data_IF_160993494645
#
_entry.id   IF_160993494645
#
_cell.length_a   1.000
_cell.length_b   1.000
_cell.length_c   1.000
_cell.angle_alpha   90.00
_cell.angle_beta   90.00
_cell.angle_gamma   90.00
#
_symmetry.space_group_name_H-M   'P 1'
#
loop_
_entity.id
_entity.type
_entity.pdbx_description
1 polymer ?
#
# COMPACT_ATOMS: atom_id res chain seq x y z
N UNK A 1 -8.61 12.63 -5.18
CA UNK A 1 -9.70 12.69 -4.15
C UNK A 1 -8.89 11.93 -3.09
N UNK A 2 -9.20 12.56 -1.43
CA UNK A 2 -9.16 11.71 -0.27
C UNK A 2 -10.00 11.36 0.73
N UNK A 3 -10.48 10.14 1.35
CA UNK A 3 -11.30 9.98 1.89
C UNK A 3 -11.26 9.63 2.99
N UNK A 4 -11.59 9.66 4.25
CA UNK A 4 -11.25 8.87 5.32
C UNK A 4 -12.66 8.02 5.62
N UNK A 5 -12.55 6.34 6.09
CA UNK A 5 -13.54 5.77 6.21
C UNK A 5 -13.07 5.03 8.04
N UNK A 6 -14.12 5.79 9.23
CA UNK A 6 -13.55 5.53 10.20
C UNK A 6 -14.93 4.72 10.76
N UNK A 7 -14.72 4.02 11.67
CA UNK A 7 -16.04 3.46 12.77
C UNK A 7 -15.29 2.93 13.98
N UNK A 8 -16.35 2.06 14.35
CA UNK A 8 -15.66 1.16 15.74
C UNK A 8 -15.30 -0.58 14.70
N UNK A 9 -14.71 -1.50 15.40
CA UNK A 9 -14.49 -2.54 14.80
C UNK A 9 -15.64 -3.46 15.02
N UNK A 10 -15.37 -4.00 13.96
CA UNK A 10 -16.55 -5.03 13.54
C UNK A 10 -18.07 -4.21 12.67
N UNK A 11 -17.46 -2.98 12.20
CA UNK A 11 -18.60 -2.15 11.64
C UNK A 11 -18.52 -2.67 10.19
N UNK A 12 -17.27 -3.52 9.56
CA UNK A 12 -17.43 -3.92 8.22
C UNK A 12 -16.17 -2.94 7.40
N UNK A 13 -15.46 -1.97 7.89
CA UNK A 13 -14.59 -1.46 7.01
C UNK A 13 -13.62 -1.75 6.83
N UNK A 14 -13.30 -3.24 7.23
CA UNK A 14 -12.54 -4.27 6.35
C UNK A 14 -12.97 -5.29 5.23
N UNK A 15 -14.59 -5.42 5.39
CA UNK A 15 -14.94 -6.12 4.49
C UNK A 15 -15.41 -4.82 3.13
N UNK A 16 -15.79 -3.75 3.63
CA UNK A 16 -15.69 -2.57 2.34
C UNK A 16 -14.43 -2.67 2.03
N UNK A 17 -13.41 -2.76 2.60
CA UNK A 17 -11.94 -2.79 1.31
C UNK A 17 -11.90 -3.93 0.56
N UNK A 18 -12.31 -4.94 1.12
CA UNK A 18 -12.35 -6.18 0.18
C UNK A 18 -13.04 -6.18 -0.98
N UNK A 19 -14.50 -5.88 -0.61
CA UNK A 19 -15.01 -5.45 -1.63
C UNK A 19 -14.77 -4.53 -2.81
N UNK A 20 -13.84 -3.13 -2.57
CA UNK A 20 -13.42 -2.21 -3.47
C UNK A 20 -12.22 -2.62 -4.19
N UNK A 21 -11.65 -3.34 -3.54
CA UNK A 21 -10.21 -3.95 -3.86
C UNK A 21 -10.67 -5.35 -4.96
N UNK A 22 -11.90 -5.98 -4.98
CA UNK A 22 -12.48 -7.09 -5.69
C UNK A 22 -11.83 -8.27 -5.50
N UNK A 23 -11.65 -8.20 -3.90
CA UNK A 23 -11.59 -9.50 -3.53
C UNK A 23 -11.88 -10.36 -3.04
N UNK A 24 -13.54 -10.03 -2.76
CA UNK A 24 -14.66 -10.35 -2.45
C UNK A 24 -15.89 -9.48 -3.33
N UNK A 25 -16.72 -10.32 -3.85
CA UNK A 25 -18.23 -10.22 -4.71
C UNK A 25 -19.21 -9.60 -3.51
N UNK A 26 -19.75 -8.52 -3.57
CA UNK A 26 -20.82 -8.15 -3.48
C UNK A 26 -22.30 -9.30 -3.19
N UNK A 27 -23.03 -9.87 -2.12
CA UNK A 27 -24.36 -10.48 -1.89
C UNK A 27 -25.55 -9.67 -3.05
N UNK A 28 -25.22 -8.56 -3.32
CA UNK A 28 -26.23 -7.94 -3.66
C UNK A 28 -25.71 -6.21 -4.13
N UNK A 29 -26.04 -5.77 -5.22
CA UNK A 29 -25.07 -4.76 -5.65
C UNK A 29 -23.99 -4.51 -6.76
N UNK A 30 -23.55 -3.87 -6.66
CA UNK A 30 -22.23 -3.30 -7.62
C UNK A 30 -21.44 -2.52 -6.90
N UNK A 31 -20.30 -2.39 -7.57
CA UNK A 31 -18.93 -2.16 -6.99
C UNK A 31 -18.23 -1.61 -8.12
N UNK A 32 -18.09 -0.32 -8.53
CA UNK A 32 -17.54 0.77 -9.70
C UNK A 32 -16.41 1.11 -9.03
N UNK A 33 -15.11 1.31 -10.13
CA UNK A 33 -14.35 2.00 -10.58
C UNK A 33 -14.18 2.71 -11.86
N UNK A 34 -15.10 4.39 -11.96
CA UNK A 34 -15.71 4.87 -12.39
C UNK A 34 -16.88 4.58 -12.50
N UNK A 35 -16.74 4.45 -14.34
CA UNK A 35 -18.38 3.66 -14.51
C UNK A 35 -18.16 2.71 -14.85
N UNK A 36 -17.32 1.80 -14.88
CA UNK A 36 -16.97 0.37 -14.98
C UNK A 36 -17.13 -0.73 -13.49
N UNK A 37 -18.14 -1.67 -13.63
CA UNK A 37 -18.48 -2.20 -12.91
C UNK A 37 -17.05 -3.36 -12.59
N UNK A 38 -16.59 -3.26 -11.17
CA UNK A 38 -15.53 -4.32 -10.70
C UNK A 38 -15.96 -5.81 -11.38
N UNK A 39 -16.75 -6.28 -10.95
CA UNK A 39 -17.62 -7.74 -11.15
C UNK A 39 -17.56 -8.32 -12.78
N UNK A 40 -16.75 -6.91 -13.83
CA UNK A 40 -17.02 -7.12 -14.88
C UNK A 40 -15.65 -7.26 -15.46
N UNK A 41 -14.83 -7.00 -14.58
CA UNK A 41 -13.44 -6.78 -14.92
C UNK A 41 -12.76 -7.54 -14.19
N UNK A 42 -11.56 -8.27 -15.28
CA UNK A 42 -11.06 -9.33 -14.70
C UNK A 42 -9.68 -8.87 -13.42
N UNK A 43 -9.67 -9.88 -12.85
CA UNK A 43 -8.64 -9.39 -12.15
C UNK A 43 -7.20 -9.06 -11.88
N UNK A 44 -6.16 -9.08 -12.77
CA UNK A 44 -5.57 -8.37 -13.26
C UNK A 44 -5.72 -6.68 -13.82
N UNK A 45 -6.62 -6.56 -14.17
CA UNK A 45 -7.60 -5.00 -14.20
C UNK A 45 -7.32 -4.15 -12.76
N UNK A 46 -8.29 -4.94 -12.24
CA UNK A 46 -8.25 -4.03 -11.00
C UNK A 46 -7.47 -4.11 -9.83
N UNK A 47 -6.27 -5.27 -9.97
CA UNK A 47 -5.40 -5.21 -9.12
C UNK A 47 -3.92 -4.36 -9.56
N UNK A 48 -4.33 -3.73 -10.68
CA UNK A 48 -3.09 -2.77 -11.43
C UNK A 48 -4.11 -1.66 -11.31
N UNK A 49 -5.39 -1.20 -10.94
CA UNK A 49 -5.60 0.06 -10.99
C UNK A 49 -6.52 0.35 -9.35
N UNK A 50 -6.50 -0.96 -8.87
CA UNK A 50 -6.93 -1.32 -6.98
C UNK A 50 -5.47 -1.02 -6.16
N UNK A 51 -5.22 -1.06 -5.88
CA UNK A 51 -3.90 -1.08 -4.65
C UNK A 51 -4.01 -1.26 -3.30
N UNK A 52 -4.87 -1.86 -2.65
CA UNK A 52 -5.10 -2.01 -1.00
C UNK A 52 -3.87 -2.62 -0.33
N UNK A 53 -3.23 -1.84 1.02
CA UNK A 53 -2.13 -1.62 1.86
C UNK A 53 -3.13 -2.20 2.72
N UNK A 54 -2.79 -3.64 3.73
CA UNK A 54 -3.70 -3.62 5.16
C UNK A 54 -2.48 -3.85 6.37
N UNK A 55 -2.76 -3.74 7.42
CA UNK A 55 -2.94 -3.93 8.61
C UNK A 55 -1.01 -4.68 8.83
N UNK A 56 -1.82 -6.12 8.55
CA UNK A 56 -0.69 -7.11 8.35
C UNK A 56 0.21 -6.87 6.89
N UNK A 57 1.24 -6.62 7.47
CA UNK A 57 2.27 -6.61 5.84
C UNK A 57 3.58 -7.27 6.11
N UNK A 58 3.24 -8.46 4.59
CA UNK A 58 3.89 -9.50 4.58
C UNK A 58 5.01 -9.40 3.49
N UNK A 59 6.52 -9.42 3.81
CA UNK A 59 7.71 -9.55 3.35
C UNK A 59 8.52 -10.91 3.00
N UNK A 60 8.53 -11.05 1.70
CA UNK A 60 9.30 -11.95 1.22
C UNK A 60 10.78 -12.23 1.51
N UNK A 61 11.04 -13.63 1.99
CA UNK A 61 12.43 -13.55 2.50
C UNK A 61 13.45 -13.45 1.21
N UNK A 62 13.29 -12.42 0.57
CA UNK A 62 14.73 -11.90 -0.61
C UNK A 62 15.09 -10.49 -0.47
N UNK A 63 15.65 -9.63 -1.80
CA UNK A 63 15.92 -8.61 -1.20
C UNK A 63 14.35 -7.23 -1.37
N UNK A 64 14.98 -6.55 -1.29
CA UNK A 64 14.19 -5.26 -0.97
C UNK A 64 13.65 -4.80 -2.21
N UNK A 65 14.50 -4.74 -3.27
CA UNK A 65 13.84 -4.47 -4.76
C UNK A 65 13.08 -6.29 -5.11
N UNK A 66 13.28 -6.71 -4.66
CA UNK A 66 12.32 -8.31 -5.20
C UNK A 66 11.29 -7.97 -4.52
N UNK A 67 11.44 -7.72 -3.60
CA UNK A 67 9.86 -7.44 -2.63
C UNK A 67 9.29 -6.29 -2.97
N UNK A 68 10.02 -4.84 -3.30
CA UNK A 68 9.32 -3.35 -4.28
C UNK A 68 8.81 -4.22 -5.23
N UNK A 69 9.35 -4.62 -6.56
CA UNK A 69 9.32 -4.84 -7.93
C UNK A 69 8.13 -5.97 -7.32
N UNK A 70 8.42 -7.04 -7.20
CA UNK A 70 7.68 -8.24 -7.37
C UNK A 70 7.44 -8.39 -8.76
N UNK A 71 6.93 -8.66 -10.11
CA UNK A 71 6.56 -9.40 -10.94
C UNK A 71 7.10 -8.04 -12.06
N UNK A 72 6.72 -6.68 -11.17
CA UNK A 72 7.17 -5.77 -12.56
C UNK A 72 8.80 -5.55 -12.97
N UNK A 73 8.60 -4.85 -14.09
CA UNK A 73 9.88 -4.59 -14.36
C UNK A 73 10.24 -2.77 -14.04
N UNK A 74 10.96 -2.32 -13.06
CA UNK A 74 10.49 -1.06 -12.27
C UNK A 74 12.18 -0.77 -12.56
N UNK A 75 12.29 0.76 -12.76
CA UNK A 75 13.62 1.35 -12.59
C UNK A 75 14.21 1.26 -11.34
N UNK A 76 15.58 1.35 -10.78
CA UNK A 76 15.97 1.78 -9.64
C UNK A 76 15.35 3.06 -8.98
N UNK A 77 14.95 3.90 -10.21
CA UNK A 77 14.55 5.53 -10.01
C UNK A 77 13.20 5.36 -9.77
N UNK A 78 12.13 4.42 -10.05
CA UNK A 78 11.03 4.49 -9.98
C UNK A 78 11.19 3.89 -8.18
N UNK A 79 11.93 3.07 -7.82
CA UNK A 79 11.97 2.05 -6.55
C UNK A 79 11.87 3.21 -5.61
N UNK A 80 12.98 4.01 -5.73
CA UNK A 80 13.60 5.27 -4.74
C UNK A 80 13.01 6.38 -4.91
N UNK A 81 12.19 6.43 -5.74
CA UNK A 81 10.91 7.73 -6.03
C UNK A 81 9.71 7.15 -5.15
N UNK A 82 9.23 6.28 -5.11
CA UNK A 82 8.24 5.11 -4.04
C UNK A 82 8.78 5.29 -2.49
N UNK A 83 10.18 4.71 -2.37
CA UNK A 83 10.55 5.01 -1.30
C UNK A 83 10.50 6.47 -0.42
N UNK A 84 10.80 7.09 -1.03
CA UNK A 84 10.51 8.63 -0.54
C UNK A 84 9.07 9.10 -0.17
N UNK A 85 8.09 8.37 -1.29
CA UNK A 85 6.83 8.85 -0.61
C UNK A 85 7.00 8.37 -0.09
N UNK A 86 6.65 6.88 0.31
CA UNK A 86 6.42 6.03 1.57
C UNK A 86 7.39 6.58 2.89
N UNK A 87 8.37 7.49 2.34
CA UNK A 87 9.18 7.62 4.13
C UNK A 87 9.94 6.67 4.32
N UNK A 88 10.82 5.88 3.34
CA UNK A 88 11.15 4.63 3.47
C UNK A 88 12.68 4.59 3.24
N UNK A 89 13.12 5.96 2.44
CA UNK A 89 13.97 6.00 1.74
C UNK A 89 15.57 6.38 2.77
N UNK A 90 15.25 7.04 3.52
CA UNK A 90 16.16 7.09 5.08
C UNK A 90 16.63 6.46 5.63
N UNK A 91 15.38 5.39 6.31
CA UNK A 91 16.06 3.92 6.33
C UNK A 91 16.80 2.85 5.98
N UNK A 92 16.09 2.70 4.34
CA UNK A 92 16.72 1.80 3.63
C UNK A 92 17.86 2.36 3.30
N UNK A 93 18.20 3.58 2.84
CA UNK A 93 20.06 3.77 2.73
C UNK A 93 20.17 3.58 3.58
N UNK A 94 20.41 3.59 5.03
CA UNK A 94 21.07 2.97 5.74
C UNK A 94 21.80 1.56 6.46
N UNK A 95 20.47 0.48 5.44
CA UNK A 95 20.70 -0.86 5.61
C UNK A 95 22.21 -1.06 5.05
N UNK A 96 22.70 -2.04 5.03
CA UNK A 96 24.03 -2.67 4.66
C UNK A 96 24.69 -2.58 2.97
N UNK A 97 23.54 -3.03 2.67
CA UNK A 97 22.84 -3.15 0.81
C UNK A 97 21.88 -2.36 0.37
N UNK A 98 21.29 -1.14 0.42
CA UNK A 98 20.11 -0.69 0.43
C UNK A 98 19.19 -1.56 0.24
N UNK A 99 19.02 -0.99 -1.40
CA UNK A 99 17.72 -1.87 -1.63
C UNK A 99 17.77 -3.63 -2.21
N UNK A 100 19.18 -3.78 -1.96
CA UNK A 100 19.71 -5.26 -2.55
C UNK A 100 19.61 -6.23 -0.94
N UNK A 101 19.70 -5.23 0.14
CA UNK A 101 19.55 -6.24 1.37
C UNK A 101 18.64 -7.01 1.84
N UNK A 102 18.64 -8.51 1.86
CA UNK A 102 18.13 -9.36 2.03
C UNK A 102 17.38 -9.16 3.35
N UNK A 103 15.67 -8.81 3.46
CA UNK A 103 14.79 -9.19 4.73
C UNK A 103 14.00 -10.18 4.76
N UNK A 104 13.24 -10.52 6.16
CA UNK A 104 12.42 -11.52 6.22
C UNK A 104 13.17 -12.47 7.08
N UNK A 105 12.95 -14.11 7.03
CA UNK A 105 13.29 -14.44 8.61
C UNK A 105 14.45 -14.86 7.97
N UNK A 106 14.92 -15.05 7.31
CA UNK A 106 16.80 -15.23 6.80
C UNK A 106 17.67 -14.13 6.70
N UNK A 107 17.36 -12.75 6.81
CA UNK A 107 17.74 -12.03 6.93
C UNK A 107 17.41 -10.76 7.76
N UNK A 108 17.72 -9.22 7.70
CA UNK A 108 17.52 -8.49 8.40
C UNK A 108 15.88 -8.35 8.57
N UNK A 109 15.58 -8.17 9.87
CA UNK A 109 14.73 -8.03 10.53
C UNK A 109 14.02 -6.45 10.70
N UNK A 110 12.98 -6.44 9.60
CA UNK A 110 12.55 -4.47 9.58
C UNK A 110 11.31 -4.49 10.85
N UNK A 111 11.45 -3.05 11.12
CA UNK A 111 10.35 -2.87 12.31
C UNK A 111 8.88 -3.22 11.67
N UNK A 112 7.93 -3.04 12.80
CA UNK A 112 6.41 -3.03 12.21
C UNK A 112 6.08 -1.62 11.37
N UNK A 113 6.68 -0.36 11.67
CA UNK A 113 6.55 0.62 10.90
C UNK A 113 7.28 1.07 10.01
N UNK A 114 8.47 0.27 9.67
CA UNK A 114 9.03 -0.12 8.43
C UNK A 114 9.19 -0.73 7.39
N UNK A 115 8.01 -2.18 7.53
CA UNK A 115 7.33 -2.81 7.40
C UNK A 115 6.18 -2.33 6.18
N UNK A 116 5.58 -1.66 6.82
CA UNK A 116 4.19 -0.65 6.47
C UNK A 116 4.76 0.25 5.45
N UNK A 117 6.12 1.19 6.00
CA UNK A 117 6.45 1.75 4.87
C UNK A 117 6.88 1.28 3.42
N UNK A 118 7.45 0.31 3.43
CA UNK A 118 7.89 -1.12 2.49
C UNK A 118 6.26 -1.13 1.70
N UNK A 119 5.32 -1.37 2.09
CA UNK A 119 4.50 -2.00 1.80
C UNK A 119 3.53 -0.97 0.91
N UNK A 120 3.90 0.48 1.54
CA UNK A 120 2.96 1.55 1.09
C UNK A 120 3.72 1.84 -0.51
N UNK A 121 5.52 1.61 -0.75
CA UNK A 121 6.18 1.60 -1.57
C UNK A 121 6.11 0.83 -2.40
N UNK A 122 5.89 -0.52 -2.36
CA UNK A 122 5.04 -1.63 -2.96
C UNK A 122 3.89 -1.26 -3.91
N UNK A 123 3.24 -0.66 -3.46
CA UNK A 123 2.08 -0.52 -3.61
C UNK A 123 1.87 0.65 -4.46
N UNK A 124 2.65 2.25 -4.44
CA UNK A 124 2.64 2.99 -4.90
C UNK A 124 3.56 2.91 -6.66
N UNK A 125 4.41 2.11 -6.58
CA UNK A 125 5.00 1.12 -7.54
C UNK A 125 3.87 0.96 -8.95
N UNK A 126 3.13 0.26 -8.15
CA UNK A 126 2.18 -0.34 -9.39
C UNK A 126 1.24 0.94 -10.18
N UNK A 127 1.65 2.18 -9.70
CA UNK A 127 1.00 3.55 -10.34
C UNK A 127 -0.53 3.45 -9.76
N UNK A 128 -1.47 2.83 -8.89
CA UNK A 128 -2.98 2.57 -9.26
C UNK A 128 -3.24 3.89 -9.12
N UNK A 129 -4.67 3.78 -9.93
CA UNK A 129 -5.73 4.85 -9.78
C UNK A 129 -6.39 5.10 -8.32
N UNK A 130 -6.16 3.62 -7.26
CA UNK A 130 -7.24 3.65 -6.06
C UNK A 130 -6.03 3.27 -4.88
N UNK A 131 -5.89 4.02 -4.28
CA UNK A 131 -4.64 3.79 -3.41
C UNK A 131 -5.51 3.54 -2.00
N UNK A 132 -5.75 2.30 -1.59
CA UNK A 132 -6.33 2.10 -0.22
C UNK A 132 -5.32 1.69 0.80
N UNK A 133 -5.50 2.45 2.31
CA UNK A 133 -4.85 2.10 3.88
C UNK A 133 -5.86 1.97 4.75
N UNK A 134 -5.48 0.57 4.80
CA UNK A 134 -6.38 -0.48 5.84
C UNK A 134 -5.94 -0.53 6.87
N UNK A 135 -5.59 0.25 7.71
CA UNK A 135 -4.66 0.36 8.98
C UNK A 135 -3.03 0.27 8.61
N UNK A 136 -2.91 0.84 7.65
CA UNK A 136 -1.45 0.47 7.15
C UNK A 136 -0.38 1.19 7.82
N UNK A 137 -1.00 1.98 8.71
CA UNK A 137 0.14 3.47 9.28
C UNK A 137 -0.16 3.06 10.74
N UNK A 138 -0.63 1.80 11.16
CA UNK A 138 -0.87 1.83 12.93
C UNK A 138 0.67 1.67 13.68
N UNK A 139 1.77 1.11 13.00
CA UNK A 139 3.00 0.75 13.61
C UNK A 139 3.38 2.23 13.18
N UNK A 140 3.49 3.04 12.33
CA UNK A 140 4.11 4.15 12.34
C UNK A 140 3.91 5.44 13.01
N UNK A 141 5.13 6.36 13.09
CA UNK A 141 5.08 7.54 13.85
C UNK A 141 4.29 8.55 13.57
N UNK A 142 2.94 8.83 14.05
CA UNK A 142 2.08 10.07 13.59
C UNK A 142 2.59 11.30 12.96
N UNK A 143 3.90 11.64 13.32
CA UNK A 143 4.54 12.47 12.08
C UNK A 143 4.89 11.86 11.07
N UNK A 144 5.31 11.09 10.71
CA UNK A 144 6.09 10.28 9.47
C UNK A 144 4.95 9.56 8.70
N UNK A 145 3.78 9.30 9.62
CA UNK A 145 2.17 9.37 8.68
C UNK A 145 1.89 10.27 8.17
N UNK A 146 2.01 11.52 8.90
CA UNK A 146 1.11 12.56 8.00
C UNK A 146 1.94 12.96 7.13
N UNK A 147 3.52 12.70 7.12
CA UNK A 147 4.33 13.13 5.86
C UNK A 147 4.07 12.51 4.93
N UNK A 148 3.99 10.84 4.82
CA UNK A 148 3.45 9.84 3.84
C UNK A 148 1.84 10.37 3.32
N UNK A 149 0.97 10.50 4.03
CA UNK A 149 -0.32 11.01 3.31
C UNK A 149 -0.06 12.41 2.97
N UNK A 150 0.79 13.61 3.29
CA UNK A 150 1.16 14.46 2.06
C UNK A 150 1.95 14.36 1.20
N UNK A 151 2.67 13.25 1.16
CA UNK A 151 3.76 12.98 -0.04
C UNK A 151 3.09 12.16 -1.16
N UNK A 152 1.95 11.33 -0.96
CA UNK A 152 1.24 10.82 -1.61
C UNK A 152 0.45 12.10 -1.92
N UNK A 153 -0.47 13.01 -1.51
CA UNK A 153 -1.52 13.79 -2.06
C UNK A 153 -0.72 14.77 -3.48
N UNK A 154 0.59 14.87 -2.84
CA UNK A 154 1.33 15.80 -3.92
C UNK A 154 2.11 14.98 -5.20
N UNK A 155 2.85 13.84 -4.86
CA UNK A 155 3.60 12.92 -5.46
C UNK A 155 2.41 12.22 -6.53
N UNK A 156 1.74 11.97 -6.35
CA UNK A 156 0.73 10.71 -7.19
C UNK A 156 -0.76 11.73 -7.69
N UNK A 157 -1.23 10.73 -8.40
CA UNK A 157 -2.44 11.47 -9.09
C UNK A 157 -3.43 10.30 -8.39
N UNK A 158 -3.09 9.38 -7.70
CA UNK A 158 -4.00 8.56 -7.02
C UNK A 158 -5.35 8.84 -6.15
N UNK A 159 -6.49 8.11 -6.74
CA UNK A 159 -7.54 8.02 -5.11
C UNK A 159 -6.71 7.95 -3.86
N UNK A 160 -7.12 8.39 -3.09
CA UNK A 160 -6.58 7.99 -1.67
C UNK A 160 -8.06 7.47 -0.50
N UNK A 161 -8.10 6.24 -0.27
CA UNK A 161 -9.03 5.93 1.23
C UNK A 161 -8.11 5.73 2.09
N UNK A 162 -8.32 5.81 3.06
CA UNK A 162 -7.29 6.23 5.08
C UNK A 162 -8.18 5.25 5.52
N UNK A 163 -8.51 3.83 5.74
CA UNK A 163 -8.88 3.52 6.89
C UNK A 163 -8.82 3.18 8.24
N UNK A 164 -9.43 3.86 9.11
CA UNK A 164 -8.71 4.12 10.22
C UNK A 164 -9.86 3.78 11.74
N UNK A 165 -9.41 3.59 12.81
CA UNK A 165 -10.09 3.39 13.68
C UNK A 165 -10.22 4.07 14.62
N UNK A 166 -9.83 4.89 14.67
CA UNK A 166 -9.61 6.73 15.68
C UNK A 166 -9.43 7.72 14.35
N UNK A 167 -9.98 8.77 14.53
CA UNK A 167 -10.08 10.07 14.56
C UNK A 167 -8.99 10.82 15.16
#
# INVERSE_FOLDING_TARGET
ESVALVGSTGSGKSTLVMLMSGLVEPTSGSVTLGEANLGLLGPDFVSDHVAPVFQETFLFASTLRENLALDKNVSESEILSALKVASADEFVSELPQGIETIVGERGITLSGGQRQRIAIARALLRKPSVLILDDATSAVDPKVEAKILQNIKIETNCSLLVVAHRL
#
